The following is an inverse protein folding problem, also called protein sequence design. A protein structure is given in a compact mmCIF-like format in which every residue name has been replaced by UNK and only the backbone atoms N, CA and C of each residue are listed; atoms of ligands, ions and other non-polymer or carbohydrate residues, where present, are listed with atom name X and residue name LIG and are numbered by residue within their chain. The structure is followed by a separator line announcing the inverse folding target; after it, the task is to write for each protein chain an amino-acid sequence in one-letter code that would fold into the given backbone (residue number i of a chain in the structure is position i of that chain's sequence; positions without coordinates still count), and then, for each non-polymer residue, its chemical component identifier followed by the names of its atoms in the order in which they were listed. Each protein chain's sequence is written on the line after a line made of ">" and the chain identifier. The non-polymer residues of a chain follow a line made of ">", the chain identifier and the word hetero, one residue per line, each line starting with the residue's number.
data_IF_181224383699
#
_entry.id   IF_181224383699
#
_cell.length_a   1.000
_cell.length_b   1.000
_cell.length_c   1.000
_cell.angle_alpha   90.00
_cell.angle_beta   90.00
_cell.angle_gamma   90.00
#
_symmetry.space_group_name_H-M   'P 1'
#
loop_
_entity.id
_entity.type
_entity.pdbx_description
1 polymer ?
#
# COMPACT_ATOMS: atom_id res chain seq x y z
N UNK A 1 -20.66 -10.35 4.63
CA UNK A 1 -20.08 -9.46 3.39
C UNK A 1 -19.43 -8.39 3.50
N UNK A 2 -19.97 -7.54 4.56
CA UNK A 2 -19.24 -5.98 4.76
C UNK A 2 -17.65 -6.08 4.70
N UNK A 3 -17.62 -6.92 5.89
CA UNK A 3 -16.04 -7.21 6.63
C UNK A 3 -14.79 -7.24 5.93
N UNK A 4 -14.97 -7.87 4.41
CA UNK A 4 -14.06 -7.63 3.95
C UNK A 4 -13.79 -6.42 2.82
N UNK A 5 -14.60 -6.61 2.45
CA UNK A 5 -14.86 -5.01 1.35
C UNK A 5 -14.68 -3.66 2.41
N UNK A 6 -14.84 -3.58 3.40
CA UNK A 6 -14.62 -2.49 4.30
C UNK A 6 -13.05 -2.94 4.78
N UNK A 7 -12.42 -4.31 5.08
CA UNK A 7 -10.37 -4.24 5.53
C UNK A 7 -10.10 -3.98 3.80
N UNK A 8 -10.69 -4.15 2.83
CA UNK A 8 -10.36 -3.72 1.49
C UNK A 8 -10.04 -2.38 1.31
N UNK A 9 -11.15 -1.61 1.23
CA UNK A 9 -11.25 -0.28 1.60
C UNK A 9 -10.50 0.37 2.31
N UNK A 10 -10.30 -0.01 3.90
CA UNK A 10 -9.34 0.53 4.95
C UNK A 10 -7.63 0.06 3.83
N UNK A 11 -7.49 -0.55 3.48
CA UNK A 11 -6.21 -1.02 2.98
C UNK A 11 -6.06 -0.15 1.78
N UNK A 12 -6.97 0.06 1.26
CA UNK A 12 -6.84 1.70 -0.01
C UNK A 12 -7.00 2.24 0.62
N UNK A 13 -7.24 3.08 1.22
CA UNK A 13 -7.16 4.23 2.35
C UNK A 13 -5.75 4.15 2.63
N UNK A 14 -4.99 3.63 3.54
CA UNK A 14 -3.70 3.02 4.30
C UNK A 14 -2.80 3.75 2.50
N UNK A 15 -3.31 2.78 1.37
CA UNK A 15 -2.07 3.02 0.74
C UNK A 15 -1.86 3.94 0.00
N UNK A 16 -3.00 4.89 -0.39
CA UNK A 16 -3.25 6.34 -1.41
C UNK A 16 -2.62 7.59 -0.12
N UNK A 17 -2.84 7.14 1.22
CA UNK A 17 -2.48 8.10 2.21
C UNK A 17 -0.73 7.64 2.04
N UNK A 18 -0.37 6.51 2.18
CA UNK A 18 0.97 6.49 1.59
C UNK A 18 1.49 6.93 0.46
N UNK A 19 0.92 6.63 -0.35
CA UNK A 19 1.73 7.38 -1.49
C UNK A 19 1.91 8.64 -1.91
N UNK A 20 1.01 9.71 -1.07
CA UNK A 20 0.54 10.70 -0.22
C UNK A 20 2.74 11.56 -0.14
N UNK A 21 2.62 10.23 1.36
CA UNK A 21 3.46 10.48 2.05
C UNK A 21 4.74 10.34 1.50
N UNK A 22 4.85 9.77 0.28
CA UNK A 22 6.39 8.99 -0.69
C UNK A 22 6.77 10.35 -1.38
N UNK A 23 5.47 10.96 -1.86
CA UNK A 23 5.31 12.00 -3.13
C UNK A 23 6.19 13.00 -2.31
N UNK A 24 5.93 13.64 -1.11
CA UNK A 24 5.78 14.37 -0.13
C UNK A 24 7.47 14.12 0.17
N UNK A 25 8.11 13.00 0.56
CA UNK A 25 9.43 13.06 0.70
C UNK A 25 9.75 12.90 -0.77
N UNK A 26 9.75 12.75 -1.75
CA UNK A 26 10.39 12.53 -2.58
C UNK A 26 10.94 14.50 -3.53
N UNK A 27 9.51 15.05 -2.87
CA UNK A 27 9.83 16.72 -2.83
C UNK A 27 11.09 16.94 -2.30
N UNK A 28 11.04 16.88 -1.07
CA UNK A 28 11.91 17.23 -0.23
C UNK A 28 13.34 16.49 -0.22
N UNK A 29 13.50 15.52 -0.49
CA UNK A 29 14.73 14.99 -1.21
C UNK A 29 15.70 15.89 -2.39
N UNK A 30 14.73 16.09 -3.25
CA UNK A 30 14.63 16.80 -4.42
C UNK A 30 15.63 18.31 -3.87
N UNK A 31 14.39 19.01 -3.14
CA UNK A 31 14.80 20.03 -2.47
C UNK A 31 16.17 20.34 -1.66
N UNK A 32 16.24 19.14 -1.12
CA UNK A 32 17.84 18.83 -0.57
C UNK A 32 18.96 18.72 -1.73
N UNK A 33 18.84 17.60 -2.43
CA UNK A 33 19.85 17.33 -3.56
C UNK A 33 20.16 18.78 -4.01
N UNK A 34 18.91 20.21 -4.67
CA UNK A 34 19.34 20.99 -5.28
C UNK A 34 20.18 21.90 -3.80
N UNK A 35 19.98 21.66 -2.83
CA UNK A 35 21.19 22.85 -1.67
C UNK A 35 22.31 22.23 -1.59
N UNK A 36 22.23 20.42 -2.20
CA UNK A 36 23.57 19.88 -1.53
C UNK A 36 24.69 20.17 -3.29
N UNK A 37 24.11 20.38 -4.20
CA UNK A 37 24.29 20.86 -6.06
C UNK A 37 24.92 22.02 -6.06
N UNK A 38 24.67 22.99 -4.69
CA UNK A 38 24.88 24.37 -4.53
C UNK A 38 24.51 25.25 -5.66
N UNK A 39 22.87 24.74 -5.80
CA UNK A 39 22.09 25.43 -6.80
C UNK A 39 20.95 26.19 -6.33
N UNK A 40 21.31 26.06 -4.74
CA UNK A 40 20.00 27.51 -3.75
C UNK A 40 21.22 27.72 -2.53
N UNK A 41 20.80 29.01 -2.48
CA UNK A 41 21.57 29.71 -1.59
C UNK A 41 20.91 29.74 -0.01
N UNK A 42 19.99 29.28 -0.11
CA UNK A 42 19.24 29.18 1.35
C UNK A 42 18.51 27.45 1.48
N UNK A 43 19.57 27.44 3.05
CA UNK A 43 19.20 25.89 3.96
C UNK A 43 17.99 25.81 4.29
N UNK A 44 16.70 26.08 3.41
CA UNK A 44 15.33 25.56 3.44
C UNK A 44 14.50 24.84 2.96
N UNK A 45 14.47 23.36 3.72
CA UNK A 45 13.70 22.56 2.57
C UNK A 45 12.39 22.61 3.56
N UNK A 46 11.36 22.31 3.05
CA UNK A 46 9.87 22.72 3.02
C UNK A 46 9.18 21.63 3.04
N UNK A 47 8.40 20.73 3.76
CA UNK A 47 8.01 19.11 3.80
C UNK A 47 6.82 19.14 4.78
N UNK A 48 5.48 18.79 3.74
CA UNK A 48 4.53 18.64 4.41
C UNK A 48 4.48 17.80 4.96
N UNK A 49 4.19 17.68 6.05
CA UNK A 49 4.05 16.99 7.04
C UNK A 49 2.48 16.48 7.57
N UNK A 50 1.52 16.85 6.54
CA UNK A 50 0.27 16.59 6.84
C UNK A 50 0.14 14.86 6.69
N UNK A 51 -0.12 14.36 5.30
CA UNK A 51 -0.19 13.18 4.95
C UNK A 51 0.36 11.90 6.16
N UNK A 52 1.53 12.44 6.80
CA UNK A 52 2.02 11.99 7.76
C UNK A 52 1.21 11.95 9.04
N UNK A 53 0.63 12.91 9.66
CA UNK A 53 -0.41 12.96 10.69
C UNK A 53 -1.15 12.02 10.13
N UNK A 54 -1.81 12.26 9.21
CA UNK A 54 -3.27 11.38 8.41
C UNK A 54 -3.07 9.75 9.19
N UNK A 55 -2.00 9.07 8.55
CA UNK A 55 -1.16 7.83 8.66
C UNK A 55 -1.05 7.79 9.91
N UNK A 56 -0.48 8.37 11.10
CA UNK A 56 -0.40 8.00 11.98
C UNK A 56 -1.62 8.17 13.15
N UNK A 57 -2.84 8.74 12.49
CA UNK A 57 -4.15 8.94 13.11
C UNK A 57 -4.55 7.34 12.89
N UNK A 58 -4.36 7.17 11.70
CA UNK A 58 -5.08 6.08 11.13
C UNK A 58 -5.11 4.85 11.69
N UNK A 59 -3.32 4.62 11.61
CA UNK A 59 -2.70 3.72 12.83
C UNK A 59 -2.82 3.51 14.13
N UNK A 60 -3.49 5.05 14.59
CA UNK A 60 -3.83 4.77 16.35
C UNK A 60 -4.80 4.26 16.38
N UNK A 61 -5.94 4.21 15.43
CA UNK A 61 -7.73 4.01 15.15
C UNK A 61 -7.37 1.97 14.82
N UNK A 62 -6.51 1.93 13.94
CA UNK A 62 -6.49 0.53 13.99
C UNK A 62 -5.65 -0.81 14.56
N UNK A 63 -4.34 0.55 15.51
CA UNK A 63 -4.15 -0.64 16.60
C UNK A 63 -4.79 -0.43 17.51
N UNK A 64 -6.09 0.40 17.95
CA UNK A 64 -7.04 0.37 18.91
C UNK A 64 -7.84 -0.84 18.65
N UNK A 65 -8.84 -0.81 17.48
CA UNK A 65 -9.43 -1.82 16.94
C UNK A 65 -9.03 -3.10 16.92
N UNK A 66 -7.87 -3.44 16.72
CA UNK A 66 -6.90 -4.47 16.50
C UNK A 66 -6.77 -5.26 18.45
N UNK A 67 -6.29 -4.31 18.92
CA UNK A 67 -6.57 -4.44 20.69
C UNK A 67 -7.59 -5.14 20.83
N UNK A 68 -8.88 -4.53 20.24
CA UNK A 68 -10.73 -4.75 21.16
C UNK A 68 -10.93 -6.58 19.83
N UNK A 69 -10.26 -6.50 19.02
CA UNK A 69 -10.65 -7.93 17.80
C UNK A 69 -9.63 -9.03 18.21
N UNK A 70 -8.90 -8.78 19.04
CA UNK A 70 -7.38 -9.86 19.22
C UNK A 70 -8.34 -10.26 20.64
N UNK A 71 -8.80 -9.69 21.48
CA UNK A 71 -9.80 -10.04 22.86
C UNK A 71 -10.40 -11.49 22.07
N UNK A 72 -11.23 -11.04 20.92
CA UNK A 72 -12.02 -11.99 20.18
C UNK A 72 -11.25 -13.22 19.66
N UNK A 73 -10.29 -12.70 19.24
CA UNK A 73 -9.72 -13.98 18.11
C UNK A 73 -8.27 -14.25 18.13
N UNK A 74 -7.64 -15.10 19.01
CA UNK A 74 -6.43 -15.87 18.94
C UNK A 74 -5.23 -15.67 18.30
N UNK A 75 -5.86 -15.86 17.38
CA UNK A 75 -4.92 -16.29 16.18
C UNK A 75 -4.73 -14.55 14.83
N UNK A 76 -5.14 -13.45 15.22
CA UNK A 76 -4.87 -12.19 14.77
C UNK A 76 -3.67 -11.99 14.79
N UNK A 77 -2.77 -11.62 13.72
CA UNK A 77 -1.51 -11.13 13.76
C UNK A 77 -1.74 -9.78 13.53
N UNK A 78 -0.73 -8.79 14.20
CA UNK A 78 -0.94 -7.35 14.54
C UNK A 78 -0.44 -6.86 12.76
N UNK A 79 0.78 -8.02 12.00
CA UNK A 79 1.38 -6.98 10.75
C UNK A 79 -0.28 -6.99 9.43
N UNK A 80 -0.98 -8.60 9.85
CA UNK A 80 -1.72 -8.67 8.95
C UNK A 80 -3.03 -7.68 9.01
N UNK A 81 -3.43 -7.24 10.03
CA UNK A 81 -4.40 -6.29 10.63
C UNK A 81 -4.33 -4.87 9.57
N UNK A 82 -5.50 -5.02 9.00
CA UNK A 82 -6.96 -5.13 8.89
C UNK A 82 -7.99 -6.56 8.36
N UNK A 83 -6.59 -6.84 7.88
CA UNK A 83 -7.42 -8.71 7.23
C UNK A 83 -7.72 -9.64 8.49
N UNK A 84 -9.01 -9.51 8.55
CA UNK A 84 -9.63 -10.27 9.96
C UNK A 84 -10.13 -11.49 9.28
N UNK A 85 -9.63 -12.06 8.98
CA UNK A 85 -9.35 -13.76 8.90
C UNK A 85 -8.63 -14.62 9.98
N UNK A 86 -9.26 -15.37 10.62
CA UNK A 86 -8.63 -15.81 11.87
C UNK A 86 -8.31 -17.32 11.13
N UNK A 87 -6.69 -17.48 11.18
CA UNK A 87 -6.46 -18.91 10.41
C UNK A 87 -6.81 -19.78 11.11
N UNK A 88 -7.63 -19.94 12.31
CA UNK A 88 -7.99 -20.76 12.98
C UNK A 88 -8.09 -22.34 12.45
N UNK A 89 -9.50 -21.45 11.46
CA UNK A 89 -9.83 -22.54 10.76
C UNK A 89 -9.07 -23.34 9.67
N UNK A 90 -8.97 -24.78 9.18
CA UNK A 90 -8.34 -24.82 8.09
C UNK A 90 -8.83 -24.59 6.81
N UNK A 91 -10.22 -24.62 6.74
CA UNK A 91 -10.29 -24.27 5.16
C UNK A 91 -10.37 -22.40 5.10
N UNK A 92 -10.20 -21.49 6.48
CA UNK A 92 -9.93 -19.98 5.76
C UNK A 92 -8.17 -20.45 5.54
N UNK A 93 -7.60 -21.25 6.05
CA UNK A 93 -6.42 -21.21 5.55
C UNK A 93 -5.85 -21.66 4.21
N UNK A 94 -6.50 -22.88 3.42
CA UNK A 94 -6.69 -23.04 2.26
C UNK A 94 -7.04 -21.79 1.10
N UNK A 95 -8.40 -21.46 1.54
CA UNK A 95 -8.62 -19.85 0.78
C UNK A 95 -7.76 -18.73 0.54
N UNK A 96 -6.95 -18.73 2.07
CA UNK A 96 -5.88 -17.93 1.80
C UNK A 96 -4.60 -17.77 1.25
N UNK A 97 -4.39 -19.38 1.22
CA UNK A 97 -3.36 -19.86 0.45
C UNK A 97 -3.53 -19.90 -1.13
N UNK A 98 -4.44 -20.07 -1.30
CA UNK A 98 -4.77 -19.75 -3.23
C UNK A 98 -5.19 -18.14 -3.39
N UNK A 99 -5.56 -17.53 -2.73
CA UNK A 99 -5.97 -16.21 -2.71
C UNK A 99 -4.44 -15.90 -3.09
N UNK A 100 -3.28 -16.09 -1.84
CA UNK A 100 -2.05 -15.69 -2.34
C UNK A 100 -1.30 -15.68 -3.30
N UNK A 101 -1.34 -17.61 -3.68
CA UNK A 101 -0.99 -17.91 -4.93
C UNK A 101 -1.48 -17.56 -6.21
N UNK A 102 -2.57 -16.75 -6.29
CA UNK A 102 -3.02 -16.12 -7.23
C UNK A 102 -2.64 -14.92 -7.33
N UNK A 103 -2.56 -14.02 -6.14
CA UNK A 103 -1.92 -13.05 -6.49
C UNK A 103 -0.74 -12.89 -6.85
N UNK A 104 0.40 -13.59 -6.46
CA UNK A 104 2.08 -14.18 -6.68
C UNK A 104 1.77 -14.49 -7.92
N UNK A 105 1.16 -15.56 -8.54
CA UNK A 105 1.32 -15.48 -10.15
C UNK A 105 1.11 -14.63 -10.99
N UNK A 106 0.05 -13.07 -10.64
CA UNK A 106 -0.50 -12.07 -10.74
C UNK A 106 0.28 -11.14 -11.01
N UNK A 107 1.42 -11.17 -9.86
CA UNK A 107 2.67 -10.59 -9.99
C UNK A 107 3.35 -10.26 -10.96
N UNK A 108 4.02 -11.67 -11.43
CA UNK A 108 4.59 -11.85 -12.41
C UNK A 108 4.40 -10.88 -13.91
N UNK A 109 3.08 -11.56 -14.26
CA UNK A 109 2.49 -10.31 -15.21
C UNK A 109 2.06 -8.92 -14.98
N UNK A 110 1.95 -8.50 -13.65
CA UNK A 110 1.80 -6.75 -13.73
C UNK A 110 3.23 -6.32 -13.40
N UNK A 111 4.75 -7.15 -13.47
CA UNK A 111 5.85 -6.85 -13.14
C UNK A 111 6.28 -6.13 -14.43
N UNK A 112 6.17 -7.24 -15.40
CA UNK A 112 6.52 -7.20 -16.94
C UNK A 112 5.79 -5.71 -17.48
N UNK A 113 4.74 -5.72 -16.85
CA UNK A 113 3.81 -4.37 -18.02
C UNK A 113 4.26 -3.40 -16.70
N UNK A 114 4.97 -3.36 -15.59
CA UNK A 114 5.01 -2.31 -15.15
C UNK A 114 6.66 -1.91 -15.24
N UNK A 115 7.52 -2.80 -15.59
CA UNK A 115 8.97 -2.27 -15.74
C UNK A 115 8.74 -1.94 -17.54
N UNK A 116 7.97 -2.38 -18.33
CA UNK A 116 7.52 -1.81 -19.69
C UNK A 116 7.25 -0.16 -19.64
N UNK A 117 6.18 0.06 -18.50
CA UNK A 117 5.69 1.45 -18.00
C UNK A 117 6.97 1.72 -17.76
N UNK A 118 7.91 1.97 -16.60
CA UNK A 118 9.02 2.27 -16.34
C UNK A 118 10.17 3.05 -17.63
N UNK A 119 10.11 2.10 -18.60
CA UNK A 119 11.39 2.24 -19.82
C UNK A 119 11.02 4.00 -20.20
N UNK A 120 9.96 4.24 -19.98
CA UNK A 120 8.95 5.35 -20.39
C UNK A 120 9.16 6.68 -19.41
N UNK A 121 9.85 6.40 -18.57
CA UNK A 121 10.27 7.64 -17.80
C UNK A 121 10.77 8.63 -18.18
N UNK A 122 11.79 8.63 -19.00
CA UNK A 122 12.28 9.76 -19.64
C UNK A 122 11.36 10.90 -20.18
N UNK A 123 10.04 10.14 -20.68
CA UNK A 123 9.51 10.53 -21.70
C UNK A 123 8.42 11.20 -20.24
N UNK A 124 8.09 10.58 -19.04
CA UNK A 124 6.69 11.21 -18.17
C UNK A 124 7.83 11.71 -17.39
N UNK A 125 8.46 11.30 -16.84
CA UNK A 125 9.60 12.58 -15.93
C UNK A 125 9.75 14.24 -16.05
N UNK A 126 9.67 14.95 -17.42
CA UNK A 126 9.60 15.76 -17.34
C UNK A 126 8.69 16.48 -17.25
N UNK A 127 7.09 15.67 -17.00
CA UNK A 127 5.99 16.52 -17.07
C UNK A 127 5.39 15.78 -15.15
N UNK A 128 5.60 14.85 -14.50
CA UNK A 128 4.99 14.18 -13.40
C UNK A 128 6.40 13.25 -13.18
N UNK A 129 7.50 14.45 -12.16
CA UNK A 129 8.65 13.87 -11.66
C UNK A 129 8.36 12.77 -10.57
N UNK A 130 7.75 12.15 -10.44
CA UNK A 130 6.84 11.21 -9.64
C UNK A 130 6.55 10.27 -9.63
N UNK A 131 6.56 10.28 -11.24
CA UNK A 131 5.53 9.19 -12.43
C UNK A 131 6.22 7.71 -11.92
N UNK A 132 7.80 7.25 -11.45
CA UNK A 132 8.13 5.84 -11.47
C UNK A 132 7.59 5.64 -9.61
N UNK A 133 7.28 6.42 -8.76
CA UNK A 133 6.12 6.55 -7.70
C UNK A 133 4.37 5.68 -7.94
N UNK A 134 4.18 6.26 -9.11
CA UNK A 134 2.68 6.00 -9.35
C UNK A 134 3.01 4.82 -10.10
N UNK A 135 3.76 3.80 -10.84
CA UNK A 135 3.93 2.76 -10.90
C UNK A 135 3.98 2.15 -10.03
N UNK A 136 5.09 1.98 -9.27
CA UNK A 136 4.69 1.26 -7.70
C UNK A 136 3.79 1.32 -7.12
N UNK A 137 3.10 1.94 -7.00
CA UNK A 137 1.85 2.18 -5.98
C UNK A 137 1.25 1.68 -6.83
N UNK A 138 0.60 1.97 -8.28
CA UNK A 138 -0.31 0.57 -9.05
C UNK A 138 -0.11 -1.01 -9.07
N UNK A 139 1.37 -1.05 -8.85
CA UNK A 139 1.47 -2.16 -8.85
C UNK A 139 0.74 -2.78 -7.64
N UNK A 140 1.27 -2.34 -6.26
CA UNK A 140 0.64 -2.99 -5.07
C UNK A 140 -0.79 -2.91 -4.89
N UNK A 141 -1.53 -1.76 -5.88
CA UNK A 141 -3.04 -1.85 -5.60
C UNK A 141 -3.20 -2.56 -6.54
N UNK A 142 -2.61 -3.17 -7.20
CA UNK A 142 -3.20 -4.26 -8.16
C UNK A 142 -3.08 -5.73 -7.36
N UNK A 143 -1.80 -5.69 -6.95
CA UNK A 143 -1.67 -6.80 -6.03
C UNK A 143 -3.07 -7.31 -4.71
N UNK A 144 -2.88 -6.08 -4.41
CA UNK A 144 -4.11 -6.19 -3.25
C UNK A 144 -5.31 -6.44 -3.88
N UNK A 145 -5.51 -5.36 -5.00
CA UNK A 145 -7.09 -6.09 -5.98
C UNK A 145 -7.35 -7.11 -5.85
N UNK A 146 -6.39 -7.59 -6.51
CA UNK A 146 -6.23 -9.19 -6.98
C UNK A 146 -6.39 -10.43 -5.71
N UNK A 147 -5.55 -10.02 -4.80
CA UNK A 147 -5.70 -10.95 -3.44
C UNK A 147 -7.10 -10.29 -2.51
N UNK A 148 -7.63 -9.79 -2.77
CA UNK A 148 -9.38 -9.66 -2.15
C UNK A 148 -10.40 -9.99 -2.88
N UNK A 149 -10.11 -9.82 -4.44
CA UNK A 149 -11.06 -10.68 -5.39
C UNK A 149 -10.63 -12.22 -5.41
N UNK A 150 -9.65 -12.85 -5.08
CA UNK A 150 -9.81 -14.42 -4.74
C UNK A 150 -9.82 -14.32 -3.78
N UNK A 151 -10.03 -14.08 -2.79
CA UNK A 151 -10.49 -14.08 -1.53
C UNK A 151 -11.79 -14.43 -1.29
N UNK A 152 -12.63 -12.92 -2.17
CA UNK A 152 -13.93 -12.89 -1.89
C UNK A 152 -14.69 -14.26 -2.93
N UNK A 153 -13.99 -14.61 -4.25
CA UNK A 153 -14.15 -15.90 -5.07
C UNK A 153 -14.04 -17.24 -4.65
N UNK A 154 -12.97 -17.09 -3.71
CA UNK A 154 -13.12 -18.38 -3.02
C UNK A 154 -13.33 -19.10 -1.93
N UNK A 155 -14.31 -17.90 -1.52
CA UNK A 155 -15.11 -17.59 -0.22
C UNK A 155 -16.39 -18.04 -0.53
N UNK A 156 -16.95 -17.56 -1.99
CA UNK A 156 -18.40 -18.22 -2.36
C UNK A 156 -18.00 -19.34 -2.85
N UNK A 157 -17.39 -20.39 -3.24
CA UNK A 157 -16.74 -21.32 -3.70
C UNK A 157 -16.80 -22.46 -2.43
#
# INVERSE_FOLDING_TARGET
>A
MNRLMISYMINVIIMALACWVFIELYYGIIELANIIDAKKVTFEVSLNITPVLFLLVIGIVITIFYKIQKKKYNALSYLMYPLLFPLEDEREKLITERACRTAFVSLWYVLIIAIGFLVLSPIFNIYIPEYPLYIVFSVFFIQMTVFYLSLYRNKIM
#
